data_IF_328864353778
#
_entry.id   IF_328864353778
#
_cell.length_a   1.000
_cell.length_b   1.000
_cell.length_c   1.000
_cell.angle_alpha   90.00
_cell.angle_beta   90.00
_cell.angle_gamma   90.00
#
_symmetry.space_group_name_H-M   'P 1'
#
loop_
_entity.id
_entity.type
_entity.pdbx_description
1 polymer ?
#
# COMPACT_ATOMS: atom_id res chain seq x y z
N UNK A 1 -17.26 4.24 10.78
CA UNK A 1 -16.25 4.74 10.07
C UNK A 1 -16.10 3.84 8.93
N UNK A 2 -15.96 4.41 7.47
CA UNK A 2 -16.26 3.22 6.81
C UNK A 2 -14.91 2.97 6.10
N UNK A 3 -14.21 2.27 5.67
CA UNK A 3 -12.74 1.61 5.62
C UNK A 3 -12.98 1.46 3.69
N UNK A 4 -12.21 1.97 3.14
CA UNK A 4 -11.89 1.62 1.38
C UNK A 4 -10.58 1.14 0.88
N UNK A 5 -10.69 0.03 0.19
CA UNK A 5 -9.50 -0.64 0.00
C UNK A 5 -8.18 0.18 -1.11
N UNK A 6 -7.61 0.65 -0.72
CA UNK A 6 -5.94 1.20 -1.78
C UNK A 6 -5.70 -0.05 -2.98
N UNK A 7 -5.44 1.02 -3.89
CA UNK A 7 -4.24 0.49 -4.64
C UNK A 7 -3.42 0.19 -4.40
N UNK A 8 -2.65 -0.32 -3.16
CA UNK A 8 -1.60 -0.26 -2.73
C UNK A 8 -1.63 -1.39 -1.89
N UNK A 9 0.09 -1.76 -2.23
CA UNK A 9 0.36 -2.88 -1.18
C UNK A 9 1.39 -2.21 0.21
N UNK A 10 1.15 -3.08 1.24
CA UNK A 10 1.78 -2.83 2.71
C UNK A 10 3.31 -3.27 2.54
N UNK A 11 4.30 -1.81 2.54
CA UNK A 11 6.10 -2.37 2.63
C UNK A 11 6.29 -3.34 3.69
N UNK A 12 5.69 -3.91 4.92
CA UNK A 12 5.67 -4.98 5.84
C UNK A 12 5.98 -6.32 5.09
N UNK A 13 4.63 -6.76 4.80
CA UNK A 13 3.78 -7.89 4.21
C UNK A 13 3.50 -8.15 2.69
N UNK A 14 3.57 -6.53 1.86
CA UNK A 14 2.66 -6.78 0.68
C UNK A 14 1.07 -6.91 0.45
N UNK A 15 0.84 -7.35 1.71
CA UNK A 15 -0.63 -7.36 1.79
C UNK A 15 -1.44 -5.67 1.84
N UNK A 16 -2.95 -5.75 1.07
CA UNK A 16 -4.13 -5.13 0.71
C UNK A 16 -3.69 -3.54 2.06
N UNK A 17 -3.79 -2.80 1.26
CA UNK A 17 -3.90 -1.45 2.58
C UNK A 17 -5.33 -1.08 2.59
N UNK A 18 -6.25 -0.61 3.91
CA UNK A 18 -7.35 0.12 4.12
C UNK A 18 -7.30 1.22 4.35
N UNK A 19 -8.33 2.58 3.76
CA UNK A 19 -7.77 3.73 4.58
C UNK A 19 -9.44 3.95 4.87
N UNK A 20 -8.95 4.47 5.83
CA UNK A 20 -10.46 5.59 6.38
C UNK A 20 -9.95 7.06 6.66
N UNK A 21 -11.24 8.04 6.78
CA UNK A 21 -11.21 9.20 7.37
C UNK A 21 -10.85 9.20 8.84
N UNK A 22 -9.88 10.22 9.15
CA UNK A 22 -9.59 9.98 10.64
C UNK A 22 -9.82 11.95 10.80
N UNK A 23 -9.42 12.78 10.38
CA UNK A 23 -9.46 14.10 10.47
C UNK A 23 -9.24 15.03 9.08
N UNK A 24 -9.28 16.45 9.16
CA UNK A 24 -9.48 16.91 7.72
C UNK A 24 -8.03 16.84 7.55
N UNK A 25 -8.11 16.38 5.88
CA UNK A 25 -6.41 15.93 5.46
C UNK A 25 -5.88 14.87 5.65
N UNK A 26 -6.37 14.07 6.72
CA UNK A 26 -5.25 13.14 7.45
C UNK A 26 -6.45 11.99 7.58
N UNK A 27 -5.68 10.33 6.71
CA UNK A 27 -6.18 9.11 7.00
C UNK A 27 -5.68 8.73 7.73
N UNK A 28 -6.22 7.79 8.17
CA UNK A 28 -5.82 6.20 8.84
C UNK A 28 -5.78 5.08 7.65
N UNK A 29 -4.56 4.71 7.42
CA UNK A 29 -3.82 3.57 6.59
C UNK A 29 -3.47 2.28 7.42
N UNK A 30 -4.70 0.92 7.25
CA UNK A 30 -4.18 -0.26 7.34
C UNK A 30 -4.23 -1.01 6.97
N UNK A 31 -2.98 -1.80 7.13
CA UNK A 31 -2.90 -3.23 6.17
C UNK A 31 -3.93 -4.32 7.26
N UNK A 32 -4.64 -5.05 5.66
CA UNK A 32 -5.97 -5.58 6.18
C UNK A 32 -5.30 -7.57 6.15
N UNK A 33 -4.03 -7.80 6.26
CA UNK A 33 -3.63 -8.32 6.27
C UNK A 33 -2.43 -8.71 7.57
N UNK A 34 -1.10 -7.82 7.95
CA UNK A 34 -0.25 -8.06 9.07
C UNK A 34 -1.00 -6.91 9.95
N UNK A 35 -2.29 -6.28 9.89
CA UNK A 35 -3.08 -5.58 10.95
C UNK A 35 -1.63 -4.04 11.33
N UNK A 36 -0.66 -3.73 10.97
CA UNK A 36 -0.12 -2.41 10.88
C UNK A 36 -0.94 -1.22 10.52
N UNK A 37 -0.62 -0.18 11.09
CA UNK A 37 -1.84 1.07 11.07
C UNK A 37 -0.72 2.42 10.98
N UNK A 38 -0.76 3.30 10.17
CA UNK A 38 -0.17 4.33 10.07
C UNK A 38 -1.13 5.43 9.96
N UNK A 39 -1.12 6.91 10.31
CA UNK A 39 -1.70 7.98 10.03
C UNK A 39 -1.02 8.88 9.12
N UNK A 40 -1.69 9.77 8.27
CA UNK A 40 -1.08 10.77 7.15
C UNK A 40 -2.31 11.16 5.76
N UNK A 41 -1.66 11.75 5.39
CA UNK A 41 -2.40 12.57 4.14
C UNK A 41 -2.11 11.49 2.75
N UNK A 42 -1.18 10.68 2.73
CA UNK A 42 -0.81 9.99 1.85
C UNK A 42 -0.76 8.58 2.31
N UNK A 43 -1.16 7.41 1.18
CA UNK A 43 -1.15 6.21 1.35
C UNK A 43 0.41 5.61 1.33
N UNK A 44 1.70 6.36 1.30
CA UNK A 44 2.91 6.06 1.12
C UNK A 44 3.64 6.26 2.92
N UNK A 45 2.70 6.49 3.61
CA UNK A 45 3.00 6.32 5.30
C UNK A 45 3.17 5.00 5.39
N UNK A 46 2.59 3.85 4.76
CA UNK A 46 2.07 2.26 5.43
C UNK A 46 2.85 1.62 3.69
N UNK A 47 2.73 2.16 2.61
CA UNK A 47 2.24 1.99 1.29
C UNK A 47 4.49 1.42 1.53
N UNK A 48 4.52 0.16 0.34
CA UNK A 48 5.88 0.57 -0.40
C UNK A 48 6.52 1.21 -0.94
N UNK A 49 5.83 1.94 -1.65
CA UNK A 49 5.55 3.03 -2.73
C UNK A 49 6.19 4.05 -1.92
N UNK A 50 6.56 4.27 -0.81
CA UNK A 50 7.27 4.93 0.11
C UNK A 50 8.76 4.47 0.78
N UNK A 51 8.51 3.64 0.38
CA UNK A 51 10.20 2.66 0.70
C UNK A 51 11.13 3.45 -0.46
N UNK A 52 12.03 4.10 0.03
CA UNK A 52 13.46 4.92 -0.82
C UNK A 52 14.97 4.34 -0.39
N UNK A 53 15.62 4.61 -1.15
CA UNK A 53 17.26 4.37 -0.40
C UNK A 53 17.72 5.62 -1.29
N UNK A 54 18.65 6.00 -0.84
CA UNK A 54 19.45 7.82 -1.04
C UNK A 54 18.13 8.51 -2.04
N UNK A 55 17.25 8.68 -1.65
CA UNK A 55 15.96 9.47 -2.12
C UNK A 55 15.47 8.49 -3.69
N UNK A 56 15.77 7.91 -3.73
CA UNK A 56 15.36 6.84 -4.97
C UNK A 56 14.50 5.61 -4.50
N UNK A 57 12.89 6.02 -5.28
CA UNK A 57 12.03 5.01 -4.77
C UNK A 57 12.37 3.56 -5.52
N UNK A 58 12.20 2.49 -4.71
CA UNK A 58 12.71 1.52 -5.19
C UNK A 58 11.35 0.52 -5.65
N UNK A 59 10.00 0.77 -5.36
CA UNK A 59 8.91 -0.42 -5.51
C UNK A 59 8.00 0.67 -5.81
N UNK A 60 7.11 0.79 -7.09
CA UNK A 60 5.94 0.90 -7.00
C UNK A 60 4.53 -0.29 -6.83
N UNK A 61 3.26 0.31 -6.60
CA UNK A 61 2.39 -0.87 -6.60
C UNK A 61 2.09 -0.70 -8.29
N UNK A 62 1.86 -1.79 -8.78
CA UNK A 62 1.02 -2.57 -10.04
C UNK A 62 -0.10 -3.45 -9.82
N UNK A 63 -0.91 -2.68 -10.96
CA UNK A 63 -1.71 -4.22 -11.10
C UNK A 63 -1.36 -5.34 -11.20
N UNK A 64 -1.67 -6.23 -10.56
CA UNK A 64 -1.19 -7.75 -11.29
C UNK A 64 -1.85 -8.39 -12.40
N UNK A 65 -1.34 -8.58 -13.22
CA UNK A 65 -1.15 -9.40 -14.83
C UNK A 65 -1.12 -10.72 -14.36
N UNK A 66 -0.53 -11.24 -13.84
CA UNK A 66 -0.77 -12.27 -13.28
C UNK A 66 -1.02 -13.22 -12.44
N UNK A 67 -2.67 -12.76 -12.00
CA UNK A 67 -3.64 -13.88 -10.75
C UNK A 67 -3.65 -14.82 -11.56
N UNK A 68 -3.61 -15.53 -10.65
CA UNK A 68 -4.13 -16.89 -10.18
C UNK A 68 -4.57 -17.39 -9.17
N UNK A 69 -5.27 -18.77 -8.88
CA UNK A 69 -5.51 -19.12 -7.30
C UNK A 69 -4.32 -18.83 -6.29
N UNK A 70 -3.25 -18.96 -7.06
CA UNK A 70 -2.61 -19.45 -6.16
C UNK A 70 -1.37 -17.74 -5.73
N UNK A 71 -1.67 -16.75 -6.62
CA UNK A 71 -1.37 -15.30 -6.60
C UNK A 71 -2.61 -14.65 -7.15
N UNK A 72 -3.84 -14.53 -5.93
CA UNK A 72 -4.87 -13.99 -6.32
C UNK A 72 -4.87 -12.43 -5.83
N UNK A 73 -4.04 -11.61 -5.52
CA UNK A 73 -3.69 -10.25 -4.81
C UNK A 73 -3.66 -9.66 -6.08
N UNK A 74 -4.43 -8.49 -6.36
CA UNK A 74 -4.98 -7.24 -7.12
C UNK A 74 -3.89 -6.77 -7.61
N UNK A 75 -3.07 -6.26 -6.55
CA UNK A 75 -1.91 -5.19 -6.57
C UNK A 75 -0.45 -6.05 -6.04
N UNK A 76 0.28 -5.88 -6.94
CA UNK A 76 1.67 -6.69 -6.07
C UNK A 76 2.80 -5.40 -6.16
N UNK A 77 4.13 -5.75 -5.50
CA UNK A 77 5.15 -4.36 -5.72
C UNK A 77 5.99 -4.65 -6.90
N UNK A 78 5.97 -4.11 -7.84
CA UNK A 78 6.60 -3.68 -8.97
C UNK A 78 8.11 -2.92 -8.87
N UNK A 79 9.03 -3.33 -9.62
CA UNK A 79 10.05 -2.56 -9.55
C UNK A 79 9.85 -0.72 -9.90
N UNK A 80 9.90 0.26 -9.71
CA UNK A 80 9.81 1.60 -9.95
C UNK A 80 11.10 1.83 -11.34
N UNK A 81 10.36 1.02 -12.21
CA UNK A 81 11.21 1.57 -13.36
C UNK A 81 11.85 3.50 -13.50
N UNK A 82 13.21 3.66 -13.14
CA UNK A 82 13.14 5.46 -13.16
C UNK A 82 14.43 5.50 -14.91
#
# INVERSE_FOLDING_TARGET
>A
MTYSLEQHVCRYCLGRILSAPLAAGVREFKCANCGHSESGSEVKVLCVCGLSIKGKFLYQCVQNDQKSPVNNAEYVAGLAVG
#
